data_IF_122113430660
#
_entry.id   IF_122113430660
#
_cell.length_a   1.000
_cell.length_b   1.000
_cell.length_c   1.000
_cell.angle_alpha   90.00
_cell.angle_beta   90.00
_cell.angle_gamma   90.00
#
_symmetry.space_group_name_H-M   'P 1'
#
loop_
_entity.id
_entity.type
_entity.pdbx_description
1 polymer ?
#
# COMPACT_ATOMS: atom_id res chain seq x y z
N UNK A 1 5.43 1.11 -21.03
CA UNK A 1 5.44 0.25 -19.42
C UNK A 1 3.71 -0.41 -19.61
N UNK A 2 3.81 -1.63 -19.37
CA UNK A 2 2.44 -2.33 -19.29
C UNK A 2 1.79 -1.69 -17.92
N UNK A 3 0.56 -1.55 -17.45
CA UNK A 3 -0.61 -1.33 -16.50
C UNK A 3 0.31 -2.14 -15.13
N UNK A 4 0.19 -3.00 -15.04
CA UNK A 4 0.81 -4.22 -13.59
C UNK A 4 2.12 -3.94 -13.88
N UNK A 5 2.85 -3.47 -14.39
CA UNK A 5 4.53 -2.94 -14.08
C UNK A 5 4.53 -1.97 -13.56
N UNK A 6 3.65 -0.59 -13.55
CA UNK A 6 2.95 0.80 -12.96
C UNK A 6 2.67 0.25 -11.69
N UNK A 7 1.76 -0.68 -11.67
CA UNK A 7 1.18 -0.47 -10.73
C UNK A 7 1.98 -1.24 -8.88
N UNK A 8 2.96 -2.43 -9.68
CA UNK A 8 3.95 -3.24 -9.14
C UNK A 8 4.92 -2.11 -8.82
N UNK A 9 5.02 -1.54 -9.24
CA UNK A 9 6.88 -0.64 -9.16
C UNK A 9 6.23 0.58 -7.87
N UNK A 10 4.63 0.91 -8.21
CA UNK A 10 3.55 1.96 -7.14
C UNK A 10 3.84 1.10 -5.57
N UNK A 11 3.47 0.05 -5.79
CA UNK A 11 2.95 -0.82 -4.47
C UNK A 11 4.57 -1.07 -3.93
N UNK A 12 5.54 -0.88 -4.68
CA UNK A 12 6.62 -1.28 -3.90
C UNK A 12 7.54 -0.24 -3.47
N UNK A 13 7.32 1.11 -4.11
CA UNK A 13 8.02 1.92 -3.61
C UNK A 13 7.14 2.86 -2.28
N UNK A 14 5.73 2.48 -2.04
CA UNK A 14 4.88 2.61 -0.81
C UNK A 14 5.67 2.01 0.02
N UNK A 15 5.87 0.55 -0.14
CA UNK A 15 6.25 -0.70 1.24
C UNK A 15 7.32 0.04 1.42
N UNK A 16 8.17 0.45 0.51
CA UNK A 16 9.69 0.92 1.12
C UNK A 16 9.62 2.52 1.79
N UNK A 17 8.81 2.95 1.68
CA UNK A 17 8.27 3.33 2.10
C UNK A 17 7.95 3.95 3.85
N UNK A 18 6.83 2.75 3.86
CA UNK A 18 6.67 2.30 5.11
C UNK A 18 7.49 2.10 6.06
N UNK A 19 8.23 1.10 5.54
CA UNK A 19 9.82 0.73 6.11
C UNK A 19 10.37 1.64 6.85
N UNK A 20 11.09 3.02 6.09
CA UNK A 20 11.31 3.56 6.44
C UNK A 20 10.22 4.27 7.47
N UNK A 21 9.46 4.40 7.49
CA UNK A 21 8.92 5.25 8.41
C UNK A 21 8.19 4.44 10.01
N UNK A 22 8.75 3.35 9.50
CA UNK A 22 8.11 2.55 10.49
C UNK A 22 9.54 2.42 11.41
N UNK A 23 10.39 2.36 10.64
CA UNK A 23 11.96 2.24 11.41
C UNK A 23 12.16 3.69 12.10
N UNK A 24 11.72 4.94 11.12
CA UNK A 24 12.26 6.07 12.35
C UNK A 24 11.26 6.79 13.39
N UNK A 25 10.14 5.79 13.32
CA UNK A 25 8.78 6.37 14.15
C UNK A 25 8.64 5.45 15.06
N UNK A 26 8.32 4.16 14.47
CA UNK A 26 7.50 3.31 15.38
C UNK A 26 6.15 2.94 14.70
N UNK A 27 5.41 1.97 15.32
CA UNK A 27 4.57 1.24 14.06
C UNK A 27 3.53 2.20 14.35
N UNK A 28 2.88 2.62 15.87
CA UNK A 28 1.85 3.81 15.82
C UNK A 28 1.79 5.05 15.72
N UNK A 29 3.06 5.50 14.63
CA UNK A 29 3.02 6.94 14.44
C UNK A 29 2.29 7.05 13.59
N UNK A 30 1.60 8.40 13.70
CA UNK A 30 0.35 8.97 12.59
C UNK A 30 0.80 8.47 11.02
N UNK A 31 2.43 9.05 10.43
CA UNK A 31 2.83 8.85 9.42
C UNK A 31 2.79 7.12 8.97
N UNK A 32 3.07 6.36 10.12
CA UNK A 32 3.18 5.29 10.07
C UNK A 32 1.75 4.57 9.13
N UNK A 33 0.83 5.00 9.81
CA UNK A 33 -1.04 4.59 10.01
C UNK A 33 -1.02 4.89 9.07
N UNK A 34 -0.83 6.56 8.13
CA UNK A 34 -1.32 6.86 6.82
C UNK A 34 -0.46 6.09 5.86
N UNK A 35 0.52 5.93 6.18
CA UNK A 35 1.25 5.42 4.64
C UNK A 35 1.13 3.83 5.03
N UNK A 36 0.22 3.18 6.17
CA UNK A 36 -0.26 1.85 5.67
C UNK A 36 -1.26 1.50 4.70
N UNK A 37 -2.49 2.41 5.10
CA UNK A 37 -3.35 2.97 4.26
C UNK A 37 -3.04 3.02 2.68
N UNK A 38 -1.97 3.90 2.30
CA UNK A 38 -1.76 4.20 0.74
C UNK A 38 -1.19 2.65 0.67
N UNK A 39 -0.41 1.99 0.87
CA UNK A 39 -0.12 0.52 0.57
C UNK A 39 -1.31 -1.04 0.56
N UNK A 40 -2.32 -0.47 1.60
CA UNK A 40 -3.40 -1.52 1.35
C UNK A 40 -4.53 -1.24 0.17
N UNK A 41 -4.70 0.82 -0.08
CA UNK A 41 -4.64 0.61 -1.23
C UNK A 41 -4.00 0.29 -2.83
N UNK A 42 -2.93 0.51 -2.60
CA UNK A 42 -1.95 -0.11 -3.99
C UNK A 42 -2.15 -1.63 -3.72
N UNK A 43 -2.27 -2.20 -2.94
CA UNK A 43 -2.43 -3.89 -2.96
C UNK A 43 -4.25 -4.10 -3.51
N UNK A 44 -4.88 -3.41 -3.16
CA UNK A 44 -6.26 -3.47 -3.82
C UNK A 44 -6.70 -3.10 -5.15
N UNK A 45 -5.94 -2.25 -5.66
CA UNK A 45 -5.95 -1.88 -7.10
C UNK A 45 -5.13 -2.76 -7.87
N UNK A 46 -3.61 -2.94 -7.29
CA UNK A 46 -2.97 -4.04 -7.57
C UNK A 46 -3.77 -5.29 -8.31
N UNK A 47 -4.34 -5.48 -7.01
CA UNK A 47 -5.01 -7.33 -6.88
C UNK A 47 -6.24 -6.85 -7.82
N UNK A 48 -7.23 -6.07 -8.09
CA UNK A 48 -8.28 -5.54 -8.99
C UNK A 48 -7.39 -5.59 -10.79
N UNK A 49 -6.43 -5.19 -10.89
CA UNK A 49 -5.74 -5.09 -11.91
C UNK A 49 -5.15 -6.75 -12.42
N UNK A 50 -4.46 -6.96 -11.47
CA UNK A 50 -3.86 -8.35 -11.95
C UNK A 50 -4.49 -9.76 -11.90
N UNK A 51 -5.45 -9.79 -10.96
CA UNK A 51 -6.16 -11.03 -10.70
C UNK A 51 -7.97 -10.21 -10.97
N UNK A 52 -8.53 -9.20 -11.54
CA UNK A 52 -9.56 -9.40 -10.92
C UNK A 52 -10.54 -9.62 -10.19
N UNK A 53 -9.67 -9.36 -8.77
CA UNK A 53 -10.76 -9.26 -7.52
C UNK A 53 -11.40 -8.19 -7.29
N UNK A 54 -12.17 -8.11 -6.63
CA UNK A 54 -13.38 -6.93 -6.36
C UNK A 54 -12.62 -6.30 -5.53
N UNK A 55 -12.00 -5.22 -5.35
CA UNK A 55 -11.94 -4.02 -4.31
C UNK A 55 -12.08 -4.94 -2.80
N UNK A 56 -11.24 -4.84 -1.88
CA UNK A 56 -11.40 -5.03 -0.62
C UNK A 56 -11.85 -3.71 0.33
N UNK A 57 -13.31 -3.75 0.84
CA UNK A 57 -13.06 -2.35 2.11
C UNK A 57 -11.84 -2.27 2.62
N UNK A 58 -11.49 -1.20 2.22
CA UNK A 58 -10.40 -0.75 3.55
C UNK A 58 -11.04 -0.74 4.56
N UNK A 59 -11.01 -1.14 5.35
CA UNK A 59 -11.23 -1.55 7.33
C UNK A 59 -10.60 -0.49 8.05
N UNK A 60 -11.20 0.37 8.89
CA UNK A 60 -10.16 1.26 9.48
C UNK A 60 -10.08 0.71 11.22
N UNK A 61 -8.73 0.20 10.33
CA UNK A 61 -8.20 -0.67 11.58
C UNK A 61 -6.54 -0.29 12.15
N UNK A 62 -6.93 1.46 12.28
CA UNK A 62 -6.72 1.75 13.18
C UNK A 62 -7.22 2.68 14.03
#
# INVERSE_FOLDING_TARGET
MDQDEKISAQLEQARLKLYQLVFRYGILHRKVIRQSVVVDRLINRYNMIKYNEKPKPLMNRF
#
